data_IF_207115775099
#
_entry.id   IF_207115775099
#
_cell.length_a   1.000
_cell.length_b   1.000
_cell.length_c   1.000
_cell.angle_alpha   90.00
_cell.angle_beta   90.00
_cell.angle_gamma   90.00
#
_symmetry.space_group_name_H-M   'P 1'
#
loop_
_entity.id
_entity.type
_entity.pdbx_description
1 polymer ?
#
# COMPACT_ATOMS: atom_id res chain seq x y z
N UNK A 1 -22.92 11.14 -18.00
CA UNK A 1 -21.95 12.20 -18.77
C UNK A 1 -20.68 10.37 -19.43
N UNK A 2 -21.19 10.07 -20.73
CA UNK A 2 -20.21 8.85 -21.29
C UNK A 2 -18.80 9.37 -21.09
N UNK A 3 -18.23 8.32 -21.07
CA UNK A 3 -16.60 8.01 -20.76
C UNK A 3 -16.15 8.74 -22.20
N UNK A 4 -15.21 9.94 -21.76
CA UNK A 4 -14.11 10.69 -22.17
C UNK A 4 -13.02 9.98 -23.35
N UNK A 5 -12.73 9.91 -24.67
CA UNK A 5 -11.47 8.93 -25.46
C UNK A 5 -10.52 8.85 -24.94
N UNK A 6 -9.88 9.38 -23.19
CA UNK A 6 -8.78 9.23 -22.72
C UNK A 6 -8.53 7.75 -21.74
N UNK A 7 -9.08 6.94 -22.23
CA UNK A 7 -8.70 5.82 -21.41
C UNK A 7 -7.84 5.22 -21.98
N UNK A 8 -6.60 4.96 -21.62
CA UNK A 8 -5.58 4.17 -21.88
C UNK A 8 -4.78 3.38 -20.68
N UNK A 9 -4.32 1.96 -21.31
CA UNK A 9 -4.34 1.51 -22.80
C UNK A 9 -5.56 0.71 -22.60
N UNK A 10 -6.70 1.36 -23.78
CA UNK A 10 -7.41 -0.12 -24.63
C UNK A 10 -7.03 -1.69 -24.31
N UNK A 11 -8.24 -2.44 -23.51
CA UNK A 11 -7.66 -4.04 -23.42
C UNK A 11 -8.37 -4.14 -24.81
N UNK A 12 -7.63 -5.53 -25.24
CA UNK A 12 -8.02 -6.58 -26.66
C UNK A 12 -7.98 -5.69 -27.93
N UNK A 13 -8.01 -4.36 -28.51
CA UNK A 13 -8.31 -3.81 -29.24
C UNK A 13 -9.68 -3.28 -29.24
N UNK A 14 -10.29 -3.23 -27.98
CA UNK A 14 -11.69 -2.34 -27.96
C UNK A 14 -11.40 -0.84 -27.41
N UNK A 15 -12.38 0.15 -28.55
CA UNK A 15 -12.31 1.58 -28.64
C UNK A 15 -13.06 1.79 -27.55
N UNK A 16 -14.33 1.36 -27.84
CA UNK A 16 -15.63 2.00 -27.01
C UNK A 16 -15.59 0.91 -25.55
N UNK A 17 -15.61 1.28 -24.82
CA UNK A 17 -16.29 0.48 -23.61
C UNK A 17 -17.38 0.96 -23.05
N UNK A 18 -17.98 0.50 -22.21
CA UNK A 18 -19.39 1.00 -21.65
C UNK A 18 -18.95 0.73 -20.22
N UNK A 19 -18.81 1.59 -19.46
CA UNK A 19 -18.39 1.75 -18.04
C UNK A 19 -19.92 1.38 -17.13
N UNK A 20 -20.41 0.26 -16.57
CA UNK A 20 -21.12 -0.04 -15.73
C UNK A 20 -20.79 -1.07 -15.02
N UNK A 21 -21.70 -0.84 -13.78
CA UNK A 21 -21.39 -1.90 -12.95
C UNK A 21 -22.17 -3.01 -12.95
N UNK A 22 -23.18 -2.90 -13.65
CA UNK A 22 -24.68 -3.78 -14.29
C UNK A 22 -24.30 -4.55 -15.68
N UNK A 23 -24.06 -5.23 -16.35
CA UNK A 23 -24.71 -5.95 -17.83
C UNK A 23 -26.59 -5.62 -17.81
N UNK A 24 -26.24 -4.63 -18.68
CA UNK A 24 -27.84 -4.50 -18.94
C UNK A 24 -28.17 -5.11 -19.84
N UNK A 25 -27.75 -5.31 -20.99
CA UNK A 25 -27.56 -5.93 -22.30
C UNK A 25 -26.79 -7.60 -22.79
N UNK A 26 -26.31 -7.63 -22.30
CA UNK A 26 -25.27 -8.63 -22.70
C UNK A 26 -24.06 -8.26 -24.28
N UNK A 27 -23.99 -6.76 -24.22
CA UNK A 27 -22.75 -6.53 -24.85
C UNK A 27 -21.69 -6.64 -24.97
N UNK A 28 -21.05 -6.65 -25.68
CA UNK A 28 -19.82 -7.47 -26.29
C UNK A 28 -18.49 -6.56 -25.79
N UNK A 29 -18.54 -5.06 -25.45
CA UNK A 29 -18.16 -4.12 -24.70
C UNK A 29 -18.04 -3.38 -23.34
N UNK A 30 -18.64 -4.39 -22.33
CA UNK A 30 -18.81 -4.51 -21.16
C UNK A 30 -17.57 -4.50 -20.47
N UNK A 31 -17.14 -3.22 -19.48
CA UNK A 31 -15.68 -3.29 -18.98
C UNK A 31 -15.84 -2.74 -17.51
N UNK A 32 -15.45 -3.82 -16.62
CA UNK A 32 -15.53 -3.48 -15.31
C UNK A 32 -14.33 -2.47 -14.63
N UNK A 33 -15.04 -1.40 -14.05
CA UNK A 33 -14.41 -0.22 -13.74
C UNK A 33 -13.33 -0.64 -12.59
N UNK A 34 -11.76 0.16 -12.77
CA UNK A 34 -11.49 -0.20 -11.50
C UNK A 34 -10.67 1.34 -11.39
N UNK A 35 -10.56 2.06 -10.14
CA UNK A 35 -9.78 2.88 -9.72
C UNK A 35 -8.11 2.69 -9.99
N UNK A 36 -7.67 3.09 -10.48
CA UNK A 36 -5.99 2.42 -10.25
C UNK A 36 -5.45 2.30 -9.62
N UNK A 37 -5.60 3.02 -8.54
CA UNK A 37 -4.94 2.53 -7.25
C UNK A 37 -5.84 1.50 -6.20
N UNK A 38 -6.87 1.36 -6.60
CA UNK A 38 -7.75 -0.36 -6.01
C UNK A 38 -6.79 -0.89 -6.58
N UNK A 39 -6.12 -0.80 -8.54
CA UNK A 39 -6.40 -2.08 -8.61
C UNK A 39 -4.63 -2.42 -9.01
N UNK A 40 -4.03 -1.61 -8.08
CA UNK A 40 -2.28 -1.78 -7.61
C UNK A 40 -2.73 -2.05 -6.23
N UNK A 41 -3.56 -2.05 -5.28
CA UNK A 41 -3.61 -3.06 -4.62
C UNK A 41 -3.93 -4.60 -4.53
N UNK A 42 -4.42 -4.21 -5.24
CA UNK A 42 -5.29 -5.83 -6.09
C UNK A 42 -4.42 -6.66 -6.63
N UNK A 43 -3.35 -5.72 -7.78
CA UNK A 43 -1.85 -6.66 -8.57
C UNK A 43 -0.78 -6.81 -6.95
N UNK A 44 -0.96 -5.95 -5.54
CA UNK A 44 0.25 -6.42 -4.96
C UNK A 44 -0.19 -7.71 -4.10
N UNK A 45 -1.57 -7.29 -3.71
CA UNK A 45 -2.43 -8.78 -2.91
C UNK A 45 -2.32 -10.20 -3.96
N UNK A 46 -2.44 -9.89 -4.77
CA UNK A 46 -2.47 -11.14 -5.71
C UNK A 46 -1.12 -11.77 -5.85
N UNK A 47 0.30 -10.86 -6.15
CA UNK A 47 1.18 -11.27 -5.61
C UNK A 47 2.02 -11.94 -4.56
N UNK A 48 1.47 -11.57 -3.37
CA UNK A 48 1.47 -12.38 -1.99
C UNK A 48 0.61 -13.19 -2.16
N UNK A 49 -0.40 -14.33 -2.77
CA UNK A 49 -1.04 -15.59 -3.17
C UNK A 49 0.46 -16.43 -3.26
N UNK A 50 0.26 -17.58 -2.64
CA UNK A 50 0.54 -18.92 -3.31
C UNK A 50 0.61 -19.05 -4.67
N UNK A 51 -0.53 -18.99 -5.04
CA UNK A 51 -0.83 -19.21 -6.48
C UNK A 51 -1.02 -17.78 -7.14
N UNK A 52 -0.03 -16.68 -7.36
CA UNK A 52 -0.86 -15.22 -7.88
C UNK A 52 -1.52 -15.45 -8.99
N UNK A 53 -2.64 -14.17 -8.94
CA UNK A 53 -3.74 -14.14 -9.35
C UNK A 53 -3.41 -13.41 -10.77
N UNK A 54 -4.71 -13.01 -11.51
CA UNK A 54 -4.04 -12.11 -12.78
C UNK A 54 -5.00 -11.33 -12.81
N UNK A 55 -5.28 -10.75 -13.36
CA UNK A 55 -6.16 -9.64 -13.90
C UNK A 55 -6.93 -10.19 -14.57
N UNK A 56 -6.98 -11.57 -15.54
CA UNK A 56 -7.95 -11.93 -16.09
C UNK A 56 -8.44 -13.12 -15.67
N UNK A 57 -8.23 -13.76 -14.59
CA UNK A 57 -8.49 -14.13 -13.02
C UNK A 57 -9.72 -13.44 -12.86
N UNK A 58 -9.52 -12.17 -12.49
CA UNK A 58 -10.61 -11.31 -12.17
C UNK A 58 -11.87 -10.95 -12.95
N UNK A 59 -11.66 -10.42 -14.39
CA UNK A 59 -12.06 -10.40 -15.45
C UNK A 59 -13.54 -11.79 -15.39
N UNK A 60 -12.85 -12.93 -15.61
CA UNK A 60 -13.21 -14.02 -15.58
C UNK A 60 -14.74 -14.15 -14.89
N UNK A 61 -14.14 -13.75 -13.21
CA UNK A 61 -15.03 -14.02 -11.94
C UNK A 61 -15.72 -13.25 -12.23
N UNK A 62 -15.68 -11.71 -12.78
CA UNK A 62 -16.58 -10.85 -12.81
C UNK A 62 -17.81 -11.20 -14.09
N UNK A 63 -17.53 -11.39 -15.12
CA UNK A 63 -18.41 -11.61 -16.32
C UNK A 63 -19.03 -13.08 -15.72
N UNK A 64 -18.52 -14.31 -14.88
CA UNK A 64 -19.06 -15.76 -14.13
C UNK A 64 -19.77 -14.75 -13.59
N UNK A 65 -19.93 -13.45 -12.70
CA UNK A 65 -21.23 -13.39 -11.40
C UNK A 65 -22.03 -12.62 -12.23
N UNK A 66 -21.25 -11.36 -12.80
CA UNK A 66 -22.66 -10.74 -13.47
C UNK A 66 -22.85 -11.28 -14.46
N UNK A 67 -22.77 -11.94 -15.81
CA UNK A 67 -23.21 -12.72 -16.51
C UNK A 67 -24.53 -13.64 -16.32
N UNK A 68 -24.44 -14.37 -15.12
CA UNK A 68 -25.22 -15.37 -14.24
C UNK A 68 -26.78 -14.29 -13.77
N UNK A 69 -26.64 -13.29 -13.48
CA UNK A 69 -27.52 -12.42 -12.20
C UNK A 69 -27.87 -13.04 -11.15
N UNK A 70 -26.73 -13.71 -10.89
CA UNK A 70 -27.01 -15.09 -9.22
C UNK A 70 -26.49 -13.19 -8.69
N UNK A 71 -28.03 -13.25 -7.92
CA UNK A 71 -27.93 -12.71 -6.42
C UNK A 71 -27.60 -13.26 -5.04
N UNK A 72 -26.57 -14.24 -5.38
CA UNK A 72 -25.34 -14.46 -4.34
C UNK A 72 -24.48 -13.38 -3.99
N UNK A 73 -25.29 -11.98 -4.05
CA UNK A 73 -24.72 -11.33 -3.54
C UNK A 73 -24.42 -11.37 -1.78
N UNK A 74 -23.67 -11.26 -1.21
CA UNK A 74 -22.40 -10.15 -1.30
C UNK A 74 -20.98 -10.31 -1.35
N UNK A 75 -20.13 -9.98 -1.42
CA UNK A 75 -18.70 -9.57 -1.16
C UNK A 75 -18.71 -9.43 -0.46
N UNK A 76 -18.24 -10.05 1.27
CA UNK A 76 -18.16 -9.60 2.61
C UNK A 76 -17.25 -8.46 2.59
N UNK A 77 -17.50 -6.98 2.21
CA UNK A 77 -16.66 -5.80 1.95
C UNK A 77 -16.15 -5.52 3.60
N UNK A 78 -15.46 -4.84 3.56
CA UNK A 78 -14.64 -4.69 4.87
C UNK A 78 -15.18 -3.43 5.57
N UNK A 79 -14.75 -3.29 6.74
CA UNK A 79 -14.91 -1.76 7.39
C UNK A 79 -15.69 -0.78 7.00
N UNK A 80 -17.01 -0.53 7.70
CA UNK A 80 -17.89 0.50 7.43
C UNK A 80 -18.71 0.35 5.96
N UNK A 81 -18.79 -0.16 4.94
CA UNK A 81 -19.07 -0.40 3.68
C UNK A 81 -20.60 -0.52 3.99
N UNK A 82 -21.19 -1.58 4.76
CA UNK A 82 -22.79 -1.77 4.65
C UNK A 82 -23.47 -0.51 4.98
N UNK A 83 -22.79 0.32 6.18
CA UNK A 83 -23.62 1.65 6.50
C UNK A 83 -23.66 2.51 5.84
N UNK A 84 -22.40 3.04 4.47
CA UNK A 84 -22.23 3.93 3.67
C UNK A 84 -23.13 3.53 2.28
N UNK A 85 -23.18 2.42 2.25
CA UNK A 85 -23.92 1.73 1.34
C UNK A 85 -25.45 1.41 0.94
N UNK A 86 -26.13 2.71 0.70
CA UNK A 86 -27.54 2.73 0.83
C UNK A 86 -27.87 2.93 -0.96
N UNK A 87 -28.78 3.48 -1.37
CA UNK A 87 -29.64 3.72 -2.56
C UNK A 87 -28.57 5.33 -3.49
N UNK A 88 -28.04 5.70 -1.93
CA UNK A 88 -26.87 6.61 -2.91
C UNK A 88 -26.02 6.48 -0.88
N UNK A 89 -24.47 6.97 -1.44
CA UNK A 89 -23.16 6.96 -0.48
C UNK A 89 -24.05 7.85 0.65
N UNK A 90 -24.07 7.48 1.85
CA UNK A 90 -24.03 8.04 2.97
C UNK A 90 -22.75 8.55 3.51
N UNK A 91 -22.26 9.50 4.12
CA UNK A 91 -20.93 9.85 4.49
C UNK A 91 -21.33 9.73 6.43
N UNK A 92 -20.59 8.80 6.97
CA UNK A 92 -20.93 8.62 8.15
C UNK A 92 -19.72 8.88 8.89
N UNK A 93 -19.55 9.64 10.34
CA UNK A 93 -18.50 10.64 11.06
C UNK A 93 -17.32 9.45 11.54
N UNK A 94 -16.36 9.28 11.16
CA UNK A 94 -15.61 8.36 11.46
C UNK A 94 -14.96 7.45 10.15
N UNK A 95 -15.79 7.59 9.19
CA UNK A 95 -15.56 7.01 7.24
C UNK A 95 -14.66 7.03 6.70
N UNK A 96 -14.01 9.00 7.25
CA UNK A 96 -13.52 9.79 6.14
C UNK A 96 -12.27 9.07 5.63
N UNK A 97 -12.02 7.99 6.32
CA UNK A 97 -11.04 7.26 5.41
C UNK A 97 -11.16 6.56 4.29
N UNK A 98 -12.15 6.63 3.52
CA UNK A 98 -12.59 5.69 2.78
C UNK A 98 -12.24 6.73 1.48
N UNK A 99 -12.26 7.71 1.42
CA UNK A 99 -11.78 9.01 0.48
C UNK A 99 -10.36 9.33 0.37
N UNK A 100 -9.45 8.49 1.42
CA UNK A 100 -8.05 8.39 1.97
C UNK A 100 -6.96 7.72 0.90
N UNK A 101 -6.35 8.69 0.14
CA UNK A 101 -5.46 7.99 -1.07
C UNK A 101 -5.07 7.02 -0.35
N UNK A 102 -5.16 5.42 -0.49
CA UNK A 102 -4.18 4.19 -0.30
C UNK A 102 -2.81 3.84 -0.39
N UNK A 103 -1.97 4.75 -1.51
CA UNK A 103 -1.28 4.59 -2.18
C UNK A 103 -0.24 5.88 -1.63
N UNK A 104 -0.53 6.93 -1.53
CA UNK A 104 0.09 8.40 -1.59
C UNK A 104 -0.02 9.31 0.30
N UNK A 105 -1.11 8.36 0.99
CA UNK A 105 -0.95 8.95 2.45
C UNK A 105 -0.03 9.66 2.87
N UNK A 106 0.13 10.91 3.43
CA UNK A 106 1.38 11.88 3.83
C UNK A 106 1.69 10.64 5.07
N UNK A 107 1.04 10.89 6.35
CA UNK A 107 1.22 9.92 7.17
C UNK A 107 1.51 9.06 7.23
N UNK A 108 0.94 7.98 6.02
CA UNK A 108 1.35 6.62 5.99
C UNK A 108 2.64 6.76 5.42
N UNK A 109 3.22 7.56 4.20
CA UNK A 109 4.25 7.37 3.75
C UNK A 109 5.49 7.62 4.56
N UNK A 110 5.50 9.04 5.13
CA UNK A 110 6.17 9.35 6.23
C UNK A 110 6.25 8.17 7.57
N UNK A 111 5.33 7.13 7.81
CA UNK A 111 5.73 5.90 8.62
C UNK A 111 6.48 4.90 8.01
N UNK A 112 6.18 4.85 6.61
CA UNK A 112 7.42 4.54 6.24
C UNK A 112 8.90 4.21 5.87
N UNK A 113 9.27 6.00 5.91
CA UNK A 113 10.27 7.01 5.39
C UNK A 113 10.76 6.83 6.90
N UNK A 114 10.16 6.87 7.77
CA UNK A 114 10.60 7.19 9.09
C UNK A 114 11.54 5.80 9.72
N UNK A 115 11.21 4.77 9.26
CA UNK A 115 11.65 3.30 9.91
C UNK A 115 12.87 3.05 8.95
N UNK A 116 12.98 3.62 7.60
CA UNK A 116 14.63 3.32 7.05
C UNK A 116 15.65 4.08 7.60
N UNK A 117 16.78 3.27 8.10
CA UNK A 117 17.87 3.91 8.57
C UNK A 117 19.02 4.37 7.19
N UNK A 118 19.42 5.88 7.65
CA UNK A 118 20.33 6.28 6.91
C UNK A 118 22.00 5.66 6.45
N UNK A 119 23.11 5.54 5.82
CA UNK A 119 23.43 5.07 5.10
C UNK A 119 24.81 5.33 5.99
N UNK A 120 24.70 6.35 6.56
CA UNK A 120 25.93 7.01 7.79
C UNK A 120 25.40 6.53 8.59
N UNK A 121 24.23 6.07 8.93
CA UNK A 121 23.73 5.54 10.73
C UNK A 121 24.28 4.10 11.14
N UNK A 122 24.96 3.61 12.38
CA UNK A 122 25.41 2.40 12.38
C UNK A 122 23.81 1.85 12.99
N UNK A 123 23.56 1.03 12.10
CA UNK A 123 22.65 -0.47 12.49
C UNK A 123 22.90 -1.61 12.27
N UNK A 124 22.62 -2.52 12.95
CA UNK A 124 22.39 -4.07 12.85
C UNK A 124 21.04 -4.23 12.85
N UNK A 125 20.53 -4.96 12.09
CA UNK A 125 19.34 -5.37 12.06
C UNK A 125 19.35 -6.67 13.26
N UNK A 126 20.26 -7.72 13.36
CA UNK A 126 20.35 -8.15 14.31
C UNK A 126 20.51 -7.92 15.70
N UNK A 127 20.53 -6.80 16.17
CA UNK A 127 20.57 -6.08 17.85
C UNK A 127 19.25 -6.46 18.22
N UNK A 128 19.02 -6.33 19.43
CA UNK A 128 18.02 -6.09 20.21
C UNK A 128 17.47 -5.36 20.20
N UNK A 129 15.98 -5.67 19.66
CA UNK A 129 14.43 -4.24 19.64
C UNK A 129 14.13 -3.54 20.98
N UNK A 130 14.67 -4.32 22.07
CA UNK A 130 14.65 -4.31 23.07
C UNK A 130 15.66 -4.09 23.89
N UNK A 131 15.70 -2.80 25.13
CA UNK A 131 17.14 -3.01 25.81
C UNK A 131 17.30 -4.24 26.76
N UNK A 132 18.78 -4.38 26.90
CA UNK A 132 18.84 -5.01 28.28
C UNK A 132 18.42 -5.27 29.18
N UNK A 133 17.76 -6.48 29.91
CA UNK A 133 17.28 -6.41 31.34
C UNK A 133 18.35 -5.48 31.60
N UNK A 134 17.83 -4.29 33.08
CA UNK A 134 18.48 -4.31 34.31
C UNK A 134 19.36 -5.23 35.06
N UNK A 135 20.51 -5.43 34.91
CA UNK A 135 21.23 -6.75 35.64
C UNK A 135 21.10 -6.13 37.31
N UNK A 136 20.17 -7.14 37.97
CA UNK A 136 19.93 -6.95 39.11
C UNK A 136 21.30 -6.47 39.87
N UNK A 137 21.71 -5.76 40.72
CA UNK A 137 22.52 -5.07 41.18
C UNK A 137 23.64 -6.07 41.36
N UNK A 138 24.98 -6.58 41.24
CA UNK A 138 25.68 -7.56 41.15
C UNK A 138 26.23 -7.48 43.01
N UNK A 139 25.73 -6.62 43.54
CA UNK A 139 25.67 -6.85 45.57
C UNK A 139 24.57 -8.18 45.74
N UNK A 140 23.39 -8.32 44.79
CA UNK A 140 22.63 -9.57 45.56
C UNK A 140 22.97 -10.81 45.13
N UNK A 141 23.61 -11.54 46.84
CA UNK A 141 24.03 -12.25 47.06
C UNK A 141 23.41 -13.73 46.08
N UNK A 142 24.11 -14.77 45.34
CA UNK A 142 23.11 -15.48 45.76
C UNK A 142 22.12 -16.22 46.37
N UNK A 143 21.09 -16.09 46.54
CA UNK A 143 20.27 -16.75 47.64
C UNK A 143 19.89 -18.38 47.09
N UNK A 144 20.69 -19.20 47.35
CA UNK A 144 19.82 -20.70 46.86
C UNK A 144 18.52 -21.09 47.03
N UNK A 145 17.86 -20.49 46.25
CA UNK A 145 16.29 -21.22 46.09
C UNK A 145 16.49 -21.86 44.66
N UNK A 146 16.27 -23.27 44.73
CA UNK A 146 15.61 -24.25 43.52
C UNK A 146 15.08 -23.70 42.70
N UNK A 147 15.21 -22.19 42.26
CA UNK A 147 14.14 -21.72 40.73
C UNK A 147 14.52 -22.37 40.18
N UNK A 148 13.52 -23.39 39.13
CA UNK A 148 13.63 -24.35 38.08
C UNK A 148 14.42 -23.24 36.61
N UNK A 149 15.85 -23.90 36.54
CA UNK A 149 16.25 -22.90 35.39
C UNK A 149 15.34 -23.31 34.27
N UNK A 150 15.20 -21.99 33.15
CA UNK A 150 14.63 -21.38 32.48
C UNK A 150 14.79 -22.63 31.40
N UNK A 151 14.04 -23.76 31.08
CA UNK A 151 14.04 -24.91 29.88
C UNK A 151 14.49 -24.53 29.04
N UNK A 152 14.20 -23.12 28.19
CA UNK A 152 14.72 -22.57 26.69
C UNK A 152 15.80 -22.05 27.03
N UNK A 153 16.84 -21.58 27.77
CA UNK A 153 17.96 -21.88 27.72
C UNK A 153 19.05 -22.66 27.12
N UNK A 154 18.41 -23.70 27.06
CA UNK A 154 19.23 -25.11 26.42
C UNK A 154 18.90 -25.11 24.79
N UNK A 155 17.45 -24.21 24.60
CA UNK A 155 17.82 -24.37 23.06
C UNK A 155 18.51 -23.17 22.10
N UNK A 156 19.06 -23.95 20.90
CA UNK A 156 20.21 -22.47 20.12
C UNK A 156 19.15 -21.79 19.69
N UNK A 157 19.45 -20.77 19.05
CA UNK A 157 18.81 -19.37 18.97
C UNK A 157 17.88 -19.33 17.90
N UNK A 158 18.12 -20.46 16.54
CA UNK A 158 17.26 -20.73 15.82
C UNK A 158 15.87 -21.22 16.30
N UNK A 159 15.64 -22.22 17.39
CA UNK A 159 14.60 -22.71 17.61
C UNK A 159 13.69 -21.84 18.66
N UNK A 160 14.51 -21.11 19.36
CA UNK A 160 13.86 -19.70 19.89
C UNK A 160 13.32 -18.42 18.96
N UNK A 161 13.84 -17.98 17.83
CA UNK A 161 13.20 -17.96 16.89
C UNK A 161 12.08 -18.58 16.12
N UNK A 162 12.32 -19.69 15.63
CA UNK A 162 11.39 -20.66 15.64
C UNK A 162 9.67 -20.73 16.42
N UNK A 163 10.44 -20.75 17.92
CA UNK A 163 8.90 -20.58 18.81
C UNK A 163 8.29 -19.33 18.36
N UNK A 164 9.16 -18.33 18.36
CA UNK A 164 8.82 -16.42 18.17
C UNK A 164 7.65 -16.68 16.80
N UNK A 165 8.32 -17.15 15.38
CA UNK A 165 7.48 -17.18 15.06
C UNK A 165 6.14 -18.08 14.75
N UNK A 166 5.83 -19.07 15.49
CA UNK A 166 4.52 -19.49 15.73
C UNK A 166 3.32 -18.73 16.79
N UNK A 167 4.09 -17.75 17.20
CA UNK A 167 3.41 -17.01 18.41
C UNK A 167 2.61 -15.86 17.81
N UNK A 168 1.32 -16.04 18.75
CA UNK A 168 0.73 -14.78 18.40
C UNK A 168 1.34 -13.43 19.18
N UNK A 169 1.19 -12.20 18.54
CA UNK A 169 2.17 -10.95 18.68
C UNK A 169 1.53 -10.56 20.45
N UNK A 170 0.71 -11.01 20.82
CA UNK A 170 0.58 -10.79 22.39
C UNK A 170 1.14 -11.85 23.16
N UNK A 171 1.58 -12.74 22.61
CA UNK A 171 2.12 -13.71 23.60
C UNK A 171 3.47 -13.46 23.91
N UNK A 172 4.27 -13.09 22.29
CA UNK A 172 5.49 -12.50 22.19
C UNK A 172 6.19 -11.76 23.41
N UNK A 173 5.54 -10.65 23.61
CA UNK A 173 5.81 -9.62 24.96
C UNK A 173 5.86 -10.81 26.58
N UNK A 174 4.30 -11.43 26.51
CA UNK A 174 4.31 -12.04 27.61
C UNK A 174 5.38 -13.22 27.73
N UNK A 175 5.68 -13.57 26.63
CA UNK A 175 7.12 -14.46 26.91
C UNK A 175 8.41 -14.00 27.31
N UNK A 176 8.88 -12.99 26.79
CA UNK A 176 10.07 -12.13 27.46
C UNK A 176 10.14 -11.87 29.36
N UNK A 177 8.19 -11.86 29.66
CA UNK A 177 8.42 -11.36 30.91
C UNK A 177 8.46 -12.86 31.67
N UNK A 178 8.62 -13.79 30.95
CA UNK A 178 8.43 -15.24 31.92
C UNK A 178 9.79 -16.11 31.64
N UNK A 179 10.57 -15.81 30.56
CA UNK A 179 11.83 -16.85 30.08
C UNK A 179 12.50 -15.56 29.52
N UNK A 180 14.12 -16.08 29.88
CA UNK A 180 15.40 -15.13 30.12
C UNK A 180 15.47 -15.35 28.27
N UNK A 181 15.21 -16.57 27.77
CA UNK A 181 16.08 -16.90 26.66
C UNK A 181 15.52 -16.54 25.59
N UNK A 182 14.14 -15.17 25.66
CA UNK A 182 13.57 -14.23 25.06
C UNK A 182 13.69 -13.01 24.79
N UNK A 183 14.57 -12.64 25.84
CA UNK A 183 15.53 -12.04 26.40
C UNK A 183 15.78 -10.42 25.04
N UNK A 184 16.69 -11.18 24.05
CA UNK A 184 16.92 -10.74 23.05
C UNK A 184 16.02 -10.96 21.89
N UNK A 185 15.40 -10.26 21.14
CA UNK A 185 14.90 -10.55 19.92
C UNK A 185 15.54 -9.68 19.23
N UNK A 186 15.40 -9.90 17.89
CA UNK A 186 16.51 -9.11 16.93
C UNK A 186 15.21 -8.14 16.38
N UNK A 187 16.11 -7.25 15.64
CA UNK A 187 14.85 -6.24 15.07
C UNK A 187 14.48 -6.58 13.71
N UNK A 188 15.31 -7.59 13.04
CA UNK A 188 15.08 -8.10 12.02
C UNK A 188 13.73 -8.83 11.94
N UNK A 189 13.22 -9.28 13.12
CA UNK A 189 12.17 -10.54 13.72
C UNK A 189 11.13 -9.73 13.19
N UNK A 190 11.13 -8.41 13.33
CA UNK A 190 9.63 -7.61 13.44
C UNK A 190 9.25 -7.73 11.50
N UNK A 191 10.18 -7.59 10.92
CA UNK A 191 9.94 -8.15 9.49
C UNK A 191 8.47 -9.16 9.37
N UNK A 192 8.73 -10.50 10.27
CA UNK A 192 7.84 -11.70 9.80
C UNK A 192 6.74 -11.04 10.44
N UNK A 193 6.51 -10.74 11.93
CA UNK A 193 5.66 -10.37 12.07
C UNK A 193 4.56 -8.99 11.66
N UNK A 194 5.37 -8.07 11.02
CA UNK A 194 4.61 -6.79 9.79
C UNK A 194 4.34 -7.93 9.04
N UNK A 195 4.60 -8.80 8.19
CA UNK A 195 4.17 -9.72 7.10
C UNK A 195 2.68 -10.34 7.50
N UNK A 196 2.99 -11.10 8.86
CA UNK A 196 1.63 -11.60 9.32
C UNK A 196 0.40 -10.61 9.73
N UNK A 197 0.64 -10.01 10.35
CA UNK A 197 -0.36 -8.40 11.04
C UNK A 197 -0.50 -7.16 10.55
N UNK A 198 0.05 -6.83 8.96
CA UNK A 198 -0.13 -5.94 8.31
C UNK A 198 0.21 -6.33 6.82
N UNK A 199 -0.28 -7.53 6.03
CA UNK A 199 -0.02 -8.15 4.77
C UNK A 199 -0.06 -6.54 3.55
N UNK A 200 -0.84 -5.91 3.78
CA UNK A 200 -1.02 -4.50 2.90
C UNK A 200 0.09 -3.71 2.99
N UNK A 201 0.85 -3.75 3.99
CA UNK A 201 2.26 -2.77 3.89
C UNK A 201 3.25 -3.51 2.86
N UNK A 202 2.91 -3.61 1.66
CA UNK A 202 3.89 -4.61 0.66
C UNK A 202 5.55 -3.95 0.22
N UNK A 203 5.27 -2.60 0.50
CA UNK A 203 6.95 -2.22 0.41
C UNK A 203 7.50 -3.30 1.19
N UNK A 204 7.25 -3.41 2.10
CA UNK A 204 8.40 -4.44 3.09
C UNK A 204 8.81 -6.20 2.00
N UNK A 205 8.23 -6.20 1.04
CA UNK A 205 8.51 -7.56 0.03
C UNK A 205 9.35 -6.82 -1.08
N UNK A 206 9.68 -5.26 -1.51
CA UNK A 206 10.30 -4.60 -2.56
C UNK A 206 11.84 -5.61 -2.50
N UNK A 207 12.33 -6.27 -3.24
CA UNK A 207 13.44 -6.95 -3.53
C UNK A 207 14.38 -5.22 -4.18
N UNK A 208 14.03 -4.92 -4.79
CA UNK A 208 14.64 -3.77 -5.90
C UNK A 208 14.60 -2.51 -5.38
N UNK A 209 15.72 -1.74 -4.90
CA UNK A 209 15.61 -0.12 -5.09
C UNK A 209 14.64 0.71 -5.58
N UNK A 210 14.30 0.32 -6.33
CA UNK A 210 13.56 0.78 -7.73
C UNK A 210 11.90 0.39 -7.09
N UNK A 211 11.19 0.80 -6.53
CA UNK A 211 10.06 0.69 -6.22
C UNK A 211 9.44 1.20 -7.57
N UNK A 212 8.80 0.14 -8.11
CA UNK A 212 7.32 0.64 -9.27
C UNK A 212 5.88 0.73 -8.59
N UNK A 213 5.78 1.64 -9.00
CA UNK A 213 4.01 0.53 -9.56
C UNK A 213 3.42 0.52 -10.67
N UNK A 214 2.53 -0.36 -10.64
CA UNK A 214 2.05 -1.11 -12.17
C UNK A 214 2.37 0.17 -13.09
N UNK A 215 2.49 -0.28 -14.09
CA UNK A 215 2.09 -0.03 -15.47
C UNK A 215 0.45 0.97 -15.28
N UNK A 216 -0.39 1.17 -15.11
CA UNK A 216 -1.76 1.61 -15.12
C UNK A 216 -1.37 2.47 -13.79
N UNK A 217 -1.20 2.32 -13.01
CA UNK A 217 -1.15 3.01 -11.85
C UNK A 217 0.31 4.56 -12.40
N UNK A 218 1.09 3.77 -12.73
CA UNK A 218 2.61 4.42 -13.49
C UNK A 218 1.67 5.55 -14.45
N UNK A 219 1.41 5.20 -15.85
CA UNK A 219 0.27 5.83 -16.73
C UNK A 219 -0.19 7.00 -15.85
N UNK A 220 -1.33 6.73 -15.34
CA UNK A 220 -2.15 8.06 -14.27
C UNK A 220 -1.43 8.62 -13.79
N UNK A 221 -0.05 8.47 -12.90
CA UNK A 221 0.72 9.72 -12.51
C UNK A 221 1.37 9.95 -13.66
N UNK A 222 1.82 9.55 -14.52
CA UNK A 222 2.30 10.52 -15.48
C UNK A 222 1.68 11.26 -16.63
N UNK A 223 0.46 10.86 -16.50
CA UNK A 223 -0.29 11.69 -17.05
C UNK A 223 -0.95 12.78 -16.33
N UNK A 224 -0.91 12.70 -14.83
CA UNK A 224 -1.25 14.39 -14.41
C UNK A 224 0.12 14.80 -14.19
N UNK A 225 1.11 14.31 -14.15
CA UNK A 225 2.09 15.14 -13.94
C UNK A 225 2.41 15.68 -15.48
N UNK A 226 2.41 15.43 -16.27
CA UNK A 226 2.38 15.71 -17.43
C UNK A 226 0.94 17.13 -17.66
N UNK A 227 -0.13 17.17 -17.40
CA UNK A 227 -0.91 18.10 -17.39
C UNK A 227 -0.88 18.91 -16.11
N UNK A 228 0.02 18.76 -15.10
CA UNK A 228 0.32 19.78 -14.26
C UNK A 228 1.32 20.82 -15.03
N UNK A 229 2.47 20.41 -15.76
CA UNK A 229 3.51 21.04 -15.99
C UNK A 229 3.03 21.64 -16.99
N UNK A 230 2.16 21.48 -18.23
CA UNK A 230 1.21 21.61 -19.30
C UNK A 230 0.45 22.86 -18.48
N UNK A 231 -0.13 23.04 -17.41
CA UNK A 231 -0.74 23.90 -17.15
C UNK A 231 0.17 24.87 -15.83
N UNK A 232 1.49 24.91 -15.64
CA UNK A 232 2.44 25.72 -15.14
C UNK A 232 3.04 26.21 -16.28
N UNK A 233 3.58 25.88 -17.27
CA UNK A 233 3.71 26.42 -18.71
C UNK A 233 2.63 27.33 -18.93
N UNK A 234 1.31 27.00 -19.43
CA UNK A 234 0.15 28.09 -19.71
C UNK A 234 -0.29 29.56 -18.80
N UNK A 235 0.07 29.24 -17.32
CA UNK A 235 0.45 30.38 -16.30
C UNK A 235 1.57 31.06 -16.73
N UNK A 236 2.50 30.46 -16.75
CA UNK A 236 3.74 31.67 -17.13
C UNK A 236 4.23 31.72 -18.20
N UNK A 237 3.00 31.48 -19.24
CA UNK A 237 2.85 31.79 -20.41
C UNK A 237 1.67 33.07 -20.36
N UNK A 238 1.04 33.48 -19.35
CA UNK A 238 0.18 34.30 -19.16
C UNK A 238 0.43 35.18 -18.58
N UNK A 239 1.45 35.10 -17.52
CA UNK A 239 2.25 35.87 -16.66
C UNK A 239 2.54 36.76 -17.58
N UNK A 240 3.87 36.21 -18.96
CA UNK A 240 5.12 37.08 -19.59
C UNK A 240 3.74 37.92 -20.70
N UNK A 241 2.52 37.85 -20.27
CA UNK A 241 1.64 38.61 -21.59
C UNK A 241 1.36 40.00 -20.30
N UNK A 242 1.75 39.80 -19.02
CA UNK A 242 1.16 41.00 -18.25
C UNK A 242 2.62 42.49 -17.92
N UNK A 243 3.68 41.87 -18.44
CA UNK A 243 4.59 43.19 -18.22
C UNK A 243 5.70 43.36 -20.07
N UNK A 244 5.34 44.61 -20.37
CA UNK A 244 6.09 45.24 -20.65
C UNK A 244 5.72 46.33 -21.86
N UNK A 245 5.43 47.25 -21.42
CA UNK A 245 4.75 48.46 -22.56
C UNK A 245 6.43 49.34 -23.18
N UNK A 246 6.41 48.86 -24.71
CA UNK A 246 7.34 49.43 -25.56
C UNK A 246 8.07 50.02 -25.61
N UNK A 247 8.71 51.30 -24.41
CA UNK A 247 9.54 52.23 -24.80
C UNK A 247 10.76 51.58 -23.91
N UNK A 248 11.87 51.71 -25.05
CA UNK A 248 13.34 52.02 -24.21
C UNK A 248 13.55 51.04 -23.65
N UNK A 249 13.59 49.51 -23.63
CA UNK A 249 14.60 48.53 -23.00
C UNK A 249 15.34 48.10 -23.73
N UNK A 250 16.58 47.59 -23.73
CA UNK A 250 17.50 46.74 -25.07
C UNK A 250 17.38 45.61 -24.48
N UNK A 251 17.66 44.89 -25.68
CA UNK A 251 17.47 43.24 -25.41
C UNK A 251 18.25 42.47 -24.35
N UNK A 252 19.40 42.83 -23.74
CA UNK A 252 20.23 42.84 -22.33
C UNK A 252 19.49 43.34 -21.36
N UNK A 253 19.09 44.54 -20.74
CA UNK A 253 18.22 45.05 -19.85
C UNK A 253 16.69 44.17 -19.76
N UNK A 254 16.18 43.74 -20.76
CA UNK A 254 14.91 42.70 -20.87
C UNK A 254 15.14 41.47 -20.40
N UNK A 255 16.34 41.07 -20.79
CA UNK A 255 16.89 39.30 -19.90
C UNK A 255 17.50 39.55 -18.90
N UNK A 256 17.81 40.38 -18.18
CA UNK A 256 18.21 40.59 -16.66
C UNK A 256 17.27 40.85 -15.88
N UNK A 257 16.25 41.78 -16.78
CA UNK A 257 14.98 41.83 -15.69
C UNK A 257 13.91 40.51 -15.71
N UNK A 258 13.72 39.95 -17.00
CA UNK A 258 13.43 38.38 -16.85
C UNK A 258 14.24 37.27 -15.86
N UNK A 259 15.23 37.37 -15.90
CA UNK A 259 16.38 36.80 -14.51
C UNK A 259 16.02 36.94 -13.10
N UNK A 260 15.92 38.44 -12.80
CA UNK A 260 15.36 38.67 -11.81
C UNK A 260 13.99 38.40 -11.42
N UNK A 261 13.18 38.45 -12.04
CA UNK A 261 11.74 38.19 -12.54
C UNK A 261 11.44 36.44 -12.25
N UNK A 262 12.16 35.70 -12.74
CA UNK A 262 12.66 34.66 -12.63
C UNK A 262 13.13 34.09 -11.08
N UNK A 263 13.66 34.64 -11.25
CA UNK A 263 14.50 34.76 -9.26
C UNK A 263 13.78 35.27 -8.57
N UNK A 264 12.76 36.56 -8.82
CA UNK A 264 11.91 36.55 -7.64
C UNK A 264 10.38 35.79 -7.28
N UNK A 265 10.14 35.39 -8.46
CA UNK A 265 8.59 34.19 -8.71
C UNK A 265 9.16 33.13 -7.17
N UNK A 266 10.78 32.79 -7.29
CA UNK A 266 11.08 31.50 -6.23
C UNK A 266 11.02 32.41 -4.80
N UNK A 267 11.18 33.48 -4.54
CA UNK A 267 11.07 33.99 -3.28
C UNK A 267 10.15 34.56 -2.57
N UNK A 268 8.89 34.78 -3.88
CA UNK A 268 7.28 35.54 -3.52
C UNK A 268 6.44 33.98 -3.22
N UNK A 269 7.01 32.98 -3.84
CA UNK A 269 5.94 31.53 -3.59
C UNK A 269 5.55 31.43 -2.08
N UNK A 270 4.52 31.77 -1.42
CA UNK A 270 4.35 31.26 -0.52
C UNK A 270 3.77 29.67 -0.48
N UNK A 271 3.88 29.10 -0.90
CA UNK A 271 4.62 28.01 -1.13
C UNK A 271 6.12 27.54 -0.74
N UNK A 272 5.87 26.81 0.54
CA UNK A 272 7.62 26.48 0.78
C UNK A 272 7.97 25.53 -0.17
N UNK A 273 9.57 26.01 -0.21
CA UNK A 273 10.28 24.48 -1.23
C UNK A 273 9.65 23.11 -0.76
N UNK A 274 9.24 22.85 0.22
CA UNK A 274 8.93 21.75 0.99
C UNK A 274 7.77 21.39 0.31
N UNK A 275 7.12 21.82 -0.24
CA UNK A 275 5.29 21.44 -0.82
C UNK A 275 5.84 20.33 -2.16
N UNK A 276 7.04 21.24 -3.23
CA UNK A 276 7.36 20.48 -4.63
C UNK A 276 8.21 19.30 -4.01
N UNK A 277 9.24 19.48 -2.90
CA UNK A 277 9.93 17.89 -2.79
C UNK A 277 8.60 17.32 -2.25
N UNK A 278 7.87 17.18 -2.15
CA UNK A 278 6.56 16.18 -1.17
C UNK A 278 6.16 16.18 -2.48
N UNK A 279 5.52 16.52 -3.78
CA UNK A 279 4.41 16.82 -4.96
C UNK A 279 5.68 15.38 -5.89
N UNK A 280 6.99 15.58 -5.59
CA UNK A 280 7.93 14.44 -6.29
C UNK A 280 7.99 13.07 -5.58
N UNK A 281 7.94 12.90 -4.23
CA UNK A 281 8.05 11.87 -3.26
C UNK A 281 6.36 11.16 -3.45
N UNK A 282 5.94 11.85 -3.80
CA UNK A 282 4.48 10.88 -4.32
C UNK A 282 4.26 9.94 -5.95
N UNK A 283 5.67 10.43 -6.20
CA UNK A 283 5.29 9.19 -7.53
C UNK A 283 5.86 8.26 -7.27
N UNK A 284 6.64 7.75 -6.30
CA UNK A 284 7.65 6.65 -6.72
C UNK A 284 7.20 6.08 -5.09
N UNK A 285 6.80 4.56 -5.09
CA UNK A 285 6.62 4.25 -4.00
C UNK A 285 7.72 3.88 -2.93
N UNK A 286 6.91 3.57 -1.58
CA UNK A 286 8.58 4.15 -1.23
C UNK A 286 8.70 2.35 -1.01
N UNK A 287 10.34 2.86 -0.61
CA UNK A 287 11.36 0.88 -0.37
C UNK A 287 11.86 0.77 0.94
N UNK A 288 11.33 -0.34 1.30
CA UNK A 288 12.07 -0.61 2.77
C UNK A 288 13.11 -1.59 2.28
N UNK A 289 14.78 -1.55 2.45
CA UNK A 289 15.63 -2.46 2.30
C UNK A 289 15.19 -2.84 3.49
N UNK A 290 15.29 -4.52 3.32
CA UNK A 290 15.59 -5.19 4.30
C UNK A 290 16.41 -5.38 5.38
N UNK A 291 17.37 -4.93 5.06
CA UNK A 291 18.59 -4.81 6.38
C UNK A 291 18.99 -3.28 6.98
N UNK A 292 18.00 -2.54 6.39
CA UNK A 292 18.41 -0.70 6.62
C UNK A 292 16.89 -0.47 7.40
N UNK A 293 16.09 -1.24 7.22
CA UNK A 293 14.75 -0.73 8.14
C UNK A 293 14.93 -1.34 9.23
N UNK A 294 14.45 -0.58 10.13
CA UNK A 294 14.42 -0.67 11.68
C UNK A 294 12.85 -1.24 11.51
N UNK A 295 12.56 -2.63 11.59
CA UNK A 295 11.50 -3.25 11.27
C UNK A 295 10.91 -3.73 12.63
N UNK A 296 11.27 -3.08 13.86
CA UNK A 296 10.30 -2.98 14.85
C UNK A 296 10.04 -1.65 15.14
N UNK A 297 10.87 -0.75 14.82
CA UNK A 297 9.88 1.23 14.77
C UNK A 297 8.96 1.29 14.36
N UNK A 298 8.83 0.29 13.03
CA UNK A 298 7.66 0.00 12.17
C UNK A 298 6.91 0.03 12.42
N UNK A 299 6.91 -1.09 12.76
CA UNK A 299 5.83 -2.25 13.98
C UNK A 299 5.16 -1.91 15.03
N UNK A 300 5.97 -1.05 15.77
CA UNK A 300 5.80 -0.48 17.00
C UNK A 300 4.81 1.05 16.63
N UNK A 301 5.17 1.53 15.28
CA UNK A 301 4.53 2.81 14.96
C UNK A 301 3.12 2.32 14.31
N UNK A 302 2.83 1.26 13.52
CA UNK A 302 1.78 0.91 13.28
C UNK A 302 0.87 0.38 14.32
N UNK A 303 1.34 -0.46 15.01
CA UNK A 303 0.42 -1.08 16.34
C UNK A 303 0.21 0.43 17.68
N UNK A 304 0.37 1.33 17.17
CA UNK A 304 0.16 2.56 18.23
C UNK A 304 -0.86 3.81 17.21
N UNK A 305 -0.57 3.76 15.99
CA UNK A 305 -0.72 4.73 15.42
C UNK A 305 -1.36 4.49 13.92
N UNK A 306 -1.67 3.12 13.43
CA UNK A 306 -2.03 2.58 12.18
C UNK A 306 -3.69 2.97 11.94
N UNK A 307 -3.82 2.41 13.15
CA UNK A 307 -5.89 2.69 13.28
C UNK A 307 -5.91 4.29 13.08
N UNK A 308 -5.23 5.57 13.40
CA UNK A 308 -5.53 6.61 13.13
C UNK A 308 -4.65 7.17 11.56
N UNK A 309 -4.20 6.36 10.71
CA UNK A 309 -3.37 6.70 9.58
C UNK A 309 -4.90 6.42 8.71
N UNK A 310 -5.46 7.38 7.72
CA UNK A 310 -6.69 7.52 6.56
C UNK A 310 -5.91 6.00 5.81
N UNK A 311 -5.21 6.89 4.90
CA UNK A 311 -4.72 6.44 4.14
C UNK A 311 -4.45 4.23 4.17
N UNK A 312 -3.61 4.37 5.34
CA UNK A 312 -3.57 2.88 6.09
C UNK A 312 -4.05 2.14 6.20
N UNK A 313 -5.96 2.60 6.75
CA UNK A 313 -7.22 2.06 6.94
C UNK A 313 -7.47 1.73 5.86
N UNK A 314 -7.41 2.86 4.92
CA UNK A 314 -8.14 2.66 3.55
C UNK A 314 -7.74 1.33 2.45
N UNK A 315 -5.94 1.31 2.23
CA UNK A 315 -5.48 0.50 2.20
C UNK A 315 -5.41 -1.19 2.76
N UNK A 316 -6.01 -1.21 4.10
CA UNK A 316 -6.27 -2.29 4.40
C UNK A 316 -7.93 -2.76 4.62
N UNK A 317 -8.35 -2.21 4.27
CA UNK A 317 -10.17 -1.94 3.42
C UNK A 317 -10.11 -2.33 2.19
N UNK A 318 -9.25 -1.96 0.92
CA UNK A 318 -8.97 -2.66 -0.33
C UNK A 318 -8.53 -3.86 -0.23
N UNK A 319 -7.76 -4.17 0.44
CA UNK A 319 -6.70 -5.06 0.72
C UNK A 319 -7.53 -6.55 1.14
N UNK A 320 -8.39 -6.22 2.00
CA UNK A 320 -9.24 -7.41 2.42
C UNK A 320 -10.42 -7.85 1.38
N UNK A 321 -10.92 -6.53 0.95
CA UNK A 321 -12.16 -6.60 -0.30
C UNK A 321 -11.30 -7.52 -1.84
N UNK A 322 -9.71 -7.02 -1.64
CA UNK A 322 -9.02 -8.04 -2.93
C UNK A 322 -8.85 -9.05 -2.43
N UNK A 323 -8.96 -9.65 -1.18
CA UNK A 323 -8.63 -11.20 -0.81
C UNK A 323 -10.20 -11.61 -0.93
N UNK A 324 -10.78 -11.39 -0.43
CA UNK A 324 -12.32 -11.72 -0.70
C UNK A 324 -12.43 -12.14 -2.06
N UNK A 325 -12.39 -11.27 -3.26
CA UNK A 325 -12.04 -11.58 -4.51
C UNK A 325 -11.84 -12.86 -4.82
N UNK A 326 -10.44 -12.83 -4.42
CA UNK A 326 -9.46 -14.04 -4.78
C UNK A 326 -9.76 -15.13 -4.00
N UNK A 327 -10.20 -15.45 -3.13
CA UNK A 327 -11.31 -16.58 -2.51
C UNK A 327 -12.36 -16.70 -3.26
N UNK A 328 -12.94 -15.88 -4.25
CA UNK A 328 -14.23 -15.97 -4.82
C UNK A 328 -13.82 -16.95 -5.93
N UNK A 329 -12.92 -16.45 -6.68
CA UNK A 329 -11.89 -16.62 -7.55
C UNK A 329 -11.92 -18.10 -7.54
N UNK A 330 -11.20 -18.03 -6.32
CA UNK A 330 -10.88 -19.88 -6.20
C UNK A 330 -12.29 -20.84 -6.25
N UNK A 331 -12.84 -20.38 -5.39
CA UNK A 331 -14.33 -21.42 -5.33
C UNK A 331 -15.10 -21.30 -6.64
N UNK A 332 -14.94 -20.50 -7.40
CA UNK A 332 -15.59 -20.24 -9.15
C UNK A 332 -14.95 -21.56 -9.64
N UNK A 333 -13.27 -21.51 -9.76
CA UNK A 333 -12.55 -22.32 -10.26
C UNK A 333 -12.88 -23.75 -9.88
N UNK A 334 -12.72 -24.20 -8.40
CA UNK A 334 -13.75 -25.63 -8.18
C UNK A 334 -14.73 -26.09 -8.44
N UNK A 335 -15.79 -25.36 -8.55
CA UNK A 335 -17.29 -25.10 -8.63
C UNK A 335 -16.93 -26.27 -10.37
N UNK A 336 -16.36 -25.07 -11.14
CA UNK A 336 -16.35 -25.27 -12.81
C UNK A 336 -15.71 -26.42 -13.22
N UNK A 337 -14.46 -26.90 -12.43
CA UNK A 337 -13.69 -28.10 -12.32
C UNK A 337 -14.90 -29.55 -12.16
N UNK A 338 -15.33 -29.03 -10.82
CA UNK A 338 -16.44 -30.18 -10.23
C UNK A 338 -17.70 -30.28 -11.59
N UNK A 339 -17.78 -29.68 -11.94
CA UNK A 339 -19.11 -29.55 -13.08
C UNK A 339 -18.74 -30.16 -14.46
N UNK A 340 -17.73 -30.03 -14.85
CA UNK A 340 -16.53 -30.56 -15.55
C UNK A 340 -16.61 -32.00 -15.70
N UNK A 341 -15.91 -32.19 -14.36
CA UNK A 341 -16.22 -33.72 -13.87
C UNK A 341 -17.19 -34.44 -14.25
N UNK A 342 -18.48 -34.16 -13.46
CA UNK A 342 -20.10 -34.50 -13.56
C UNK A 342 -20.20 -34.69 -15.04
N UNK A 343 -19.84 -33.83 -15.78
CA UNK A 343 -20.55 -33.77 -17.45
C UNK A 343 -19.52 -35.02 -17.81
N UNK A 344 -18.68 -34.90 -18.17
CA UNK A 344 -17.70 -36.42 -18.30
C UNK A 344 -18.07 -37.70 -17.85
N UNK A 345 -18.50 -37.85 -16.41
CA UNK A 345 -18.75 -38.80 -15.81
C UNK A 345 -20.58 -39.24 -16.45
N UNK A 346 -20.96 -38.66 -17.16
CA UNK A 346 -22.18 -38.58 -17.68
C UNK A 346 -22.28 -38.63 -19.25
N UNK A 347 -21.02 -38.73 -19.72
CA UNK A 347 -21.17 -39.26 -21.10
C UNK A 347 -20.24 -40.13 -20.98
N UNK A 348 -19.88 -41.16 -19.89
CA UNK A 348 -18.93 -42.36 -20.44
C UNK A 348 -20.49 -43.65 -19.76
N UNK A 349 -21.14 -42.55 -19.71
CA UNK A 349 -22.49 -43.99 -19.12
C UNK A 349 -23.72 -44.19 -19.98
#
# INVERSE_FOLDING_TARGET
>A
MGPTPDWSPSRHGVEEIFEDDIFWDGGTNDGMPFHPWCLEVYQRAALQQKQPKTIDDMGDWWEHTEAMMECEKELQRGMGYEESNGQYWEHQKGQEFFIADPLKDFELVKLLQDAVIEPSEAFDPADSAFPDWPSHDPTASPSKSGVPTDPFLHLPAELLQQILSELPTPTVAALREVSRAFAHIPISFFHTLLRQDYPWIWEADSTTPVAHYSHWTQAVIDKAARKLANDTLQLAGHANSIVVSPEETTPSQARIAIIDATNAIDTDSTRPAATLKNDQAHVIPVFLPRIRTNWFKLYAALKKRGAEVPGLKNRERIWRDCEEIMRKIDEMRIRERDEGIRKLRRCIR
#
